data_IF_777232499786
#
_entry.id   IF_777232499786
#
_cell.length_a   1.000
_cell.length_b   1.000
_cell.length_c   1.000
_cell.angle_alpha   90.00
_cell.angle_beta   90.00
_cell.angle_gamma   90.00
#
_symmetry.space_group_name_H-M   'P 1'
#
loop_
_entity.id
_entity.type
_entity.pdbx_description
1 polymer ?
#
# COMPACT_ATOMS: atom_id res chain seq x y z
N UNK A 1 31.18 2.97 57.94
CA UNK A 1 29.24 2.21 58.58
C UNK A 1 28.94 0.99 57.78
N UNK A 2 29.15 0.14 57.57
CA UNK A 2 29.00 -1.31 57.90
C UNK A 2 27.70 -1.93 57.33
N UNK A 3 27.99 -2.73 56.94
CA UNK A 3 26.88 -4.28 56.83
C UNK A 3 25.69 -4.16 56.06
N UNK A 4 25.44 -5.54 55.47
CA UNK A 4 24.53 -5.99 55.32
C UNK A 4 24.03 -7.21 56.12
N UNK A 5 23.02 -7.99 56.25
CA UNK A 5 22.90 -9.22 55.93
C UNK A 5 21.59 -9.64 55.69
N UNK A 6 20.99 -10.56 54.97
CA UNK A 6 20.72 -11.66 55.26
C UNK A 6 20.26 -12.67 53.87
N UNK A 7 20.52 -13.56 53.40
CA UNK A 7 20.52 -14.86 53.18
C UNK A 7 19.45 -15.55 54.19
N UNK A 8 18.14 -16.17 52.95
CA UNK A 8 17.38 -17.47 53.54
C UNK A 8 17.86 -18.35 52.12
N UNK A 9 18.08 -19.70 52.29
CA UNK A 9 18.40 -21.06 51.02
C UNK A 9 17.16 -21.44 51.47
N UNK A 10 17.08 -21.59 50.06
CA UNK A 10 15.96 -23.08 50.05
C UNK A 10 16.57 -23.82 48.77
N UNK A 11 17.22 -24.97 49.66
CA UNK A 11 17.22 -26.30 48.96
C UNK A 11 16.15 -26.92 48.52
N UNK A 12 16.18 -27.67 46.87
CA UNK A 12 15.46 -28.71 47.06
C UNK A 12 15.64 -28.93 45.44
N UNK A 13 16.96 -30.63 45.62
CA UNK A 13 17.15 -31.16 44.32
C UNK A 13 16.13 -32.48 44.29
N UNK A 14 15.36 -32.65 43.13
CA UNK A 14 14.96 -33.83 42.49
C UNK A 14 15.39 -34.50 41.34
N UNK A 15 16.07 -35.59 41.48
CA UNK A 15 16.53 -36.17 40.11
C UNK A 15 15.35 -37.32 39.99
N UNK A 16 15.05 -37.76 39.07
CA UNK A 16 14.48 -39.47 38.68
C UNK A 16 14.19 -39.33 37.15
N UNK A 17 15.40 -40.00 36.25
CA UNK A 17 15.57 -41.33 36.48
C UNK A 17 14.34 -41.75 35.01
N UNK A 18 15.15 -41.90 33.92
CA UNK A 18 15.79 -43.36 33.15
C UNK A 18 14.25 -44.04 32.26
N UNK A 19 14.94 -43.92 30.81
CA UNK A 19 14.63 -44.61 29.57
C UNK A 19 13.89 -46.32 29.88
N UNK A 20 12.82 -46.32 28.69
CA UNK A 20 13.28 -47.49 27.74
C UNK A 20 11.99 -47.28 26.55
N UNK A 21 12.47 -46.97 25.67
CA UNK A 21 13.06 -47.90 25.00
C UNK A 21 11.92 -49.31 24.27
N UNK A 22 11.35 -49.61 23.60
CA UNK A 22 11.47 -50.81 22.57
C UNK A 22 10.62 -50.60 21.17
N UNK A 23 11.64 -49.96 20.01
CA UNK A 23 11.85 -50.99 19.34
C UNK A 23 10.24 -51.00 17.94
N UNK A 24 10.70 -51.22 16.82
CA UNK A 24 10.10 -51.63 15.42
C UNK A 24 11.24 -51.71 14.66
N UNK A 25 11.48 -52.09 14.11
CA UNK A 25 12.87 -52.29 12.79
C UNK A 25 12.26 -52.26 11.02
N UNK A 26 13.24 -51.35 10.93
CA UNK A 26 13.36 -52.02 8.89
C UNK A 26 13.28 -53.25 8.47
N UNK A 27 12.82 -53.17 7.13
CA UNK A 27 13.84 -52.93 5.96
C UNK A 27 12.86 -51.87 4.80
N UNK A 28 13.60 -51.60 3.53
CA UNK A 28 14.75 -52.14 2.96
C UNK A 28 14.81 -50.99 2.16
N UNK A 29 16.23 -50.92 1.52
CA UNK A 29 16.94 -49.89 0.54
C UNK A 29 16.22 -49.92 -1.04
N UNK A 30 16.46 -49.06 -1.92
CA UNK A 30 16.26 -49.22 -3.02
C UNK A 30 16.86 -47.50 -3.62
N UNK A 31 17.83 -47.32 -3.73
CA UNK A 31 18.55 -46.15 -4.67
C UNK A 31 17.76 -46.31 -6.56
N UNK A 32 17.23 -45.64 -6.97
CA UNK A 32 17.36 -44.97 -8.40
C UNK A 32 17.39 -44.13 -8.97
N UNK A 33 18.54 -43.55 -9.77
CA UNK A 33 18.11 -42.38 -10.43
C UNK A 33 17.40 -41.84 -11.46
N UNK A 34 17.60 -40.48 -11.95
CA UNK A 34 16.93 -40.23 -13.17
C UNK A 34 15.31 -40.73 -13.86
N UNK A 35 14.79 -39.37 -14.39
CA UNK A 35 14.38 -38.50 -15.03
C UNK A 35 13.20 -39.48 -15.99
N UNK A 36 12.32 -39.05 -16.42
CA UNK A 36 11.33 -38.84 -17.89
C UNK A 36 10.07 -37.74 -17.27
N UNK A 37 10.00 -36.92 -17.65
CA UNK A 37 8.55 -36.38 -18.67
C UNK A 37 7.65 -36.93 -17.70
N UNK A 38 6.37 -35.99 -17.28
CA UNK A 38 5.03 -36.16 -17.21
C UNK A 38 4.64 -34.70 -17.41
N UNK A 39 4.17 -34.61 -18.40
CA UNK A 39 3.33 -33.42 -19.08
C UNK A 39 3.04 -32.66 -18.12
N UNK A 40 3.06 -31.28 -18.48
CA UNK A 40 2.52 -30.04 -17.92
C UNK A 40 1.23 -29.94 -18.46
N UNK A 41 0.00 -30.29 -18.07
CA UNK A 41 -0.98 -29.78 -18.78
C UNK A 41 -1.09 -28.82 -18.14
N UNK A 42 -1.23 -27.21 -19.29
CA UNK A 42 -1.68 -26.33 -19.25
C UNK A 42 -3.12 -25.93 -18.84
N UNK A 43 -3.54 -25.98 -17.69
CA UNK A 43 -4.86 -25.16 -16.98
C UNK A 43 -4.57 -23.75 -17.00
N UNK A 44 -5.00 -22.96 -18.20
CA UNK A 44 -4.93 -21.62 -18.03
C UNK A 44 -5.35 -20.88 -16.87
N UNK A 45 -4.69 -20.36 -16.36
CA UNK A 45 -4.98 -19.72 -15.55
C UNK A 45 -5.16 -18.05 -15.94
N UNK A 46 -6.19 -16.96 -15.80
CA UNK A 46 -6.35 -16.08 -15.95
C UNK A 46 -4.97 -15.10 -14.73
N UNK A 47 -4.31 -14.65 -14.95
CA UNK A 47 -3.46 -13.90 -14.31
C UNK A 47 -4.13 -12.41 -14.58
N UNK A 48 -5.05 -11.92 -13.35
CA UNK A 48 -5.62 -10.49 -13.64
C UNK A 48 -4.34 -9.45 -14.13
N UNK A 49 -4.04 -9.13 -15.72
CA UNK A 49 -3.11 -8.28 -16.28
C UNK A 49 -2.80 -7.10 -15.86
N UNK A 50 -1.88 -6.56 -15.03
CA UNK A 50 -1.20 -5.56 -14.81
C UNK A 50 -0.70 -5.02 -16.07
N UNK A 51 -1.94 -4.41 -16.87
CA UNK A 51 -0.95 -3.66 -18.10
C UNK A 51 0.06 -2.54 -17.68
N UNK A 52 1.21 -2.44 -17.92
CA UNK A 52 2.01 -1.26 -17.32
C UNK A 52 1.21 -0.46 -18.43
N UNK A 53 1.05 0.78 -17.93
CA UNK A 53 0.66 2.17 -19.39
C UNK A 53 2.31 2.43 -19.40
N UNK A 54 2.17 3.29 -20.68
CA UNK A 54 3.48 3.63 -20.89
C UNK A 54 3.77 5.08 -20.70
N UNK A 55 4.83 5.30 -19.70
CA UNK A 55 4.88 6.58 -19.21
C UNK A 55 5.23 8.02 -19.92
N UNK A 56 5.31 7.60 -21.78
CA UNK A 56 5.56 8.88 -22.29
C UNK A 56 4.35 9.00 -22.97
N UNK A 57 3.31 8.57 -22.53
CA UNK A 57 1.96 8.64 -23.48
C UNK A 57 1.32 9.96 -22.66
N UNK A 58 1.48 11.08 -23.28
CA UNK A 58 0.92 12.15 -23.06
C UNK A 58 -0.89 11.90 -22.49
N UNK A 59 -0.98 11.91 -20.89
CA UNK A 59 -2.67 11.80 -20.41
C UNK A 59 -3.14 13.35 -20.54
N UNK A 60 -4.17 13.51 -21.07
CA UNK A 60 -4.78 15.08 -20.85
C UNK A 60 -4.83 14.58 -19.46
N UNK A 61 -4.28 16.37 -19.02
CA UNK A 61 -4.61 16.89 -17.17
C UNK A 61 -6.10 17.23 -17.72
N UNK A 62 -6.82 16.86 -16.41
CA UNK A 62 -8.54 17.30 -15.70
C UNK A 62 -8.71 18.09 -14.78
N UNK A 63 -8.86 19.64 -15.32
CA UNK A 63 -8.89 20.42 -14.51
C UNK A 63 -10.20 20.86 -14.01
N UNK A 64 -11.04 19.80 -13.96
CA UNK A 64 -12.51 19.87 -14.14
C UNK A 64 -13.00 19.98 -12.40
N UNK A 65 -12.21 19.38 -11.91
CA UNK A 65 -12.49 19.15 -10.19
C UNK A 65 -13.29 17.79 -9.69
N UNK A 66 -14.08 17.58 -10.79
CA UNK A 66 -14.67 16.09 -10.62
C UNK A 66 -13.99 15.07 -9.47
N UNK A 67 -15.49 14.01 -8.72
CA UNK A 67 -14.40 13.50 -8.14
C UNK A 67 -14.32 12.05 -9.26
N UNK A 68 -13.17 11.31 -8.34
CA UNK A 68 -12.97 9.98 -9.30
C UNK A 68 -12.57 8.60 -8.34
N UNK A 69 -13.74 7.62 -8.88
CA UNK A 69 -13.42 6.26 -8.33
C UNK A 69 -12.36 5.79 -8.68
N UNK A 70 -11.61 4.58 -8.18
CA UNK A 70 -10.41 3.91 -8.67
C UNK A 70 -9.62 3.23 -7.44
N UNK A 71 -8.55 2.31 -7.27
CA UNK A 71 -7.22 1.64 -6.52
C UNK A 71 -6.65 2.93 -6.23
N UNK A 72 -6.26 3.31 -5.02
CA UNK A 72 -5.14 3.90 -4.64
C UNK A 72 -3.86 2.45 -3.99
N UNK A 73 -2.56 3.17 -4.51
CA UNK A 73 -1.30 2.21 -3.73
C UNK A 73 -0.86 3.32 -2.79
N UNK A 74 0.54 2.78 -2.58
CA UNK A 74 1.57 3.96 -1.73
C UNK A 74 2.97 3.74 -2.54
N UNK A 75 3.50 4.54 -2.11
CA UNK A 75 5.46 4.30 -2.64
C UNK A 75 6.00 3.50 -2.18
N UNK A 76 6.72 2.90 -2.48
CA UNK A 76 7.86 2.01 -1.86
C UNK A 76 8.55 2.76 -0.92
N UNK A 77 9.28 2.64 0.06
CA UNK A 77 10.64 2.96 0.70
C UNK A 77 11.89 3.56 -0.25
N UNK A 78 12.19 2.75 -1.14
CA UNK A 78 13.47 3.21 -2.37
C UNK A 78 12.95 4.05 -2.82
N UNK A 79 11.71 4.97 -3.09
CA UNK A 79 11.53 6.24 -3.53
C UNK A 79 11.72 7.33 -2.83
N UNK A 80 12.06 7.16 -1.77
CA UNK A 80 12.14 8.10 -0.19
C UNK A 80 13.77 9.27 -0.76
N UNK A 81 13.56 10.47 -0.88
CA UNK A 81 14.36 11.23 -1.32
C UNK A 81 14.88 11.32 -2.33
N UNK A 82 14.39 10.59 -3.71
CA UNK A 82 13.68 10.73 -5.27
C UNK A 82 13.28 11.98 -5.76
N UNK A 83 13.77 12.98 -6.84
CA UNK A 83 13.01 13.73 -7.01
C UNK A 83 11.60 13.44 -7.43
N UNK A 84 10.49 14.21 -7.35
CA UNK A 84 9.08 14.23 -8.01
C UNK A 84 8.67 15.07 -9.32
N UNK A 85 7.96 14.83 -9.70
CA UNK A 85 7.69 15.71 -10.91
C UNK A 85 7.24 16.80 -10.83
N UNK A 86 7.35 17.69 -9.41
CA UNK A 86 7.15 19.09 -9.14
C UNK A 86 8.55 19.55 -8.73
N UNK A 87 9.50 18.70 -8.72
CA UNK A 87 10.78 19.11 -9.08
C UNK A 87 11.44 19.04 -7.04
N UNK A 88 10.68 18.19 -5.86
CA UNK A 88 11.36 18.61 -4.63
C UNK A 88 11.46 17.14 -4.51
N UNK A 89 11.94 15.94 -3.47
CA UNK A 89 12.39 15.19 -2.93
C UNK A 89 11.09 14.40 -2.25
N UNK A 90 10.73 13.44 -2.91
CA UNK A 90 9.86 12.43 -1.87
C UNK A 90 10.35 12.38 -0.68
N UNK A 91 9.08 12.84 0.94
CA UNK A 91 9.02 12.82 1.71
C UNK A 91 7.99 11.64 1.97
N UNK A 92 8.70 10.75 2.71
CA UNK A 92 7.35 9.67 3.04
C UNK A 92 6.39 10.05 4.24
N UNK A 93 6.85 10.71 4.81
CA UNK A 93 5.99 11.63 6.27
C UNK A 93 4.93 12.60 5.52
N UNK A 94 4.93 12.99 5.00
CA UNK A 94 4.46 14.19 3.92
C UNK A 94 3.11 14.15 3.29
N UNK A 95 1.82 15.05 3.31
CA UNK A 95 0.81 14.59 3.04
C UNK A 95 0.53 14.63 1.08
N UNK A 96 1.50 14.31 0.50
CA UNK A 96 1.62 14.18 -0.87
C UNK A 96 0.80 12.89 -1.72
N UNK A 97 1.06 12.94 -3.07
CA UNK A 97 0.34 12.20 -4.07
C UNK A 97 0.89 11.92 -5.44
N UNK A 98 0.61 11.21 -6.19
CA UNK A 98 1.19 11.02 -7.35
C UNK A 98 -0.47 10.80 -8.32
N UNK A 99 -0.54 11.40 -9.32
CA UNK A 99 -1.77 11.46 -10.26
C UNK A 99 -1.02 11.70 -11.64
N UNK A 100 -1.76 10.93 -12.53
CA UNK A 100 -1.80 11.01 -14.36
C UNK A 100 -2.78 12.12 -14.80
N UNK A 101 -4.09 12.18 -13.99
CA UNK A 101 -4.80 12.86 -14.52
C UNK A 101 -4.77 14.31 -13.84
N UNK A 102 -4.98 14.48 -12.51
CA UNK A 102 -5.02 15.32 -11.78
C UNK A 102 -3.50 16.31 -12.15
N UNK A 103 -3.80 18.19 -12.41
CA UNK A 103 -2.77 18.73 -11.93
C UNK A 103 -1.59 18.69 -11.23
N UNK A 104 0.06 18.95 -11.47
CA UNK A 104 0.32 19.58 -10.32
C UNK A 104 -0.24 20.64 -9.36
N UNK A 105 0.14 20.12 -7.72
CA UNK A 105 -0.58 21.33 -6.95
C UNK A 105 -1.91 21.19 -6.63
N UNK A 106 -2.53 20.17 -7.62
CA UNK A 106 -3.75 19.88 -6.95
C UNK A 106 -4.12 19.41 -5.38
N UNK A 107 -5.15 20.01 -4.30
CA UNK A 107 -5.20 19.35 -3.59
C UNK A 107 -6.53 18.50 -3.31
N UNK A 108 -6.51 17.12 -2.98
CA UNK A 108 -7.55 16.11 -2.98
C UNK A 108 -8.02 15.67 -1.68
N UNK A 109 -9.17 15.79 -1.24
CA UNK A 109 -9.48 14.77 -0.17
C UNK A 109 -9.77 13.72 -1.01
N UNK A 110 -8.36 11.98 -0.14
CA UNK A 110 -8.88 11.22 -0.62
C UNK A 110 -9.90 9.86 0.42
N UNK A 111 -10.65 9.31 -0.12
CA UNK A 111 -11.73 8.45 0.95
C UNK A 111 -11.38 7.18 0.55
N UNK A 112 -10.82 6.26 1.32
CA UNK A 112 -11.00 4.81 1.35
C UNK A 112 -12.11 3.94 1.55
N UNK A 113 -12.48 3.03 0.03
CA UNK A 113 -14.09 2.89 0.28
C UNK A 113 -14.37 2.06 1.28
N UNK A 114 -13.36 1.05 1.81
CA UNK A 114 -12.98 0.21 2.48
C UNK A 114 -13.52 0.14 4.42
N UNK A 115 -13.24 1.33 4.44
CA UNK A 115 -13.43 1.76 5.82
C UNK A 115 -14.04 3.31 6.47
N UNK A 116 -14.00 4.18 4.99
CA UNK A 116 -14.49 5.45 4.84
C UNK A 116 -13.76 6.60 5.38
N UNK A 117 -12.43 6.13 5.84
CA UNK A 117 -11.09 7.40 6.54
C UNK A 117 -10.63 7.73 5.10
N UNK A 118 -10.41 9.18 5.13
CA UNK A 118 -10.49 10.21 4.70
C UNK A 118 -9.00 10.93 5.06
N UNK A 119 -8.37 11.76 4.46
CA UNK A 119 -6.89 12.12 4.11
C UNK A 119 -6.57 13.32 2.87
N UNK A 120 -6.44 14.10 3.62
CA UNK A 120 -6.46 15.83 2.76
C UNK A 120 -4.44 15.26 1.80
N UNK A 121 -4.57 15.41 0.65
CA UNK A 121 -3.34 15.28 0.00
C UNK A 121 -2.89 16.41 -0.97
N UNK A 122 -1.76 16.76 -1.48
CA UNK A 122 -1.04 17.15 -2.37
C UNK A 122 -0.75 16.32 -3.48
N UNK A 123 -1.10 16.71 -4.86
CA UNK A 123 -0.41 16.16 -5.87
C UNK A 123 0.63 16.49 -6.35
N UNK A 124 1.53 16.12 -6.07
CA UNK A 124 3.39 16.56 -6.42
C UNK A 124 4.00 15.80 -7.37
N UNK A 125 3.31 14.44 -7.69
CA UNK A 125 4.12 13.65 -8.93
C UNK A 125 2.98 12.72 -10.19
N UNK A 126 4.08 11.91 -10.92
CA UNK A 126 3.39 11.54 -11.83
C UNK A 126 3.35 10.05 -11.96
N UNK A 127 2.15 9.90 -12.22
CA UNK A 127 1.68 7.92 -11.86
C UNK A 127 0.48 7.36 -11.43
N UNK A 128 0.10 6.51 -11.00
CA UNK A 128 0.67 5.30 -11.07
C UNK A 128 0.33 4.78 -12.75
N UNK A 129 1.41 4.42 -13.01
CA UNK A 129 1.51 3.80 -14.71
C UNK A 129 1.05 2.23 -14.94
N UNK A 130 -0.07 2.15 -13.86
CA UNK A 130 -0.48 0.63 -13.81
C UNK A 130 -2.12 0.79 -14.15
N UNK A 131 -2.57 0.27 -14.57
CA UNK A 131 -4.01 0.07 -15.10
C UNK A 131 -4.79 -0.10 -13.97
N UNK A 132 -5.73 0.31 -13.86
CA UNK A 132 -7.00 0.41 -12.80
C UNK A 132 -6.58 1.38 -11.26
N UNK A 133 -5.16 1.67 -11.27
CA UNK A 133 -4.36 2.83 -10.12
C UNK A 133 -4.57 3.68 -10.43
N UNK A 134 -5.80 5.13 -9.92
CA UNK A 134 -5.63 6.12 -10.04
C UNK A 134 -4.89 7.01 -8.91
N UNK A 135 -4.27 6.67 -7.93
CA UNK A 135 -3.38 7.44 -7.11
C UNK A 135 -2.26 6.76 -7.04
N UNK A 136 -1.20 7.03 -6.52
CA UNK A 136 -0.48 6.89 -5.11
C UNK A 136 0.48 7.56 -4.50
N UNK A 137 0.28 6.87 -3.18
CA UNK A 137 -0.02 8.08 -1.79
C UNK A 137 1.27 7.97 -1.13
N UNK A 138 1.83 8.57 -0.35
CA UNK A 138 2.68 8.40 0.73
C UNK A 138 2.51 7.38 1.51
N UNK A 139 3.48 7.11 2.15
CA UNK A 139 3.41 6.07 3.37
C UNK A 139 2.81 6.41 4.96
N UNK A 140 3.23 7.84 5.09
CA UNK A 140 1.90 8.30 5.89
C UNK A 140 0.75 8.35 5.85
N UNK A 141 0.28 8.75 4.70
CA UNK A 141 -1.31 9.07 4.35
C UNK A 141 -1.61 7.26 4.11
N UNK A 142 -1.18 6.51 3.63
CA UNK A 142 -1.38 4.91 3.64
C UNK A 142 -1.88 4.79 4.79
N UNK A 143 -0.75 4.98 6.16
CA UNK A 143 -1.07 4.61 7.38
C UNK A 143 -2.84 5.50 7.78
N UNK A 144 -2.44 6.54 7.79
CA UNK A 144 -3.38 7.23 8.38
C UNK A 144 -5.53 6.64 7.59
N UNK A 145 -5.43 6.41 6.41
CA UNK A 145 -6.12 5.51 5.64
C UNK A 145 -6.37 4.06 5.99
N UNK A 146 -5.53 3.25 6.65
CA UNK A 146 -5.80 2.02 7.22
C UNK A 146 -5.45 1.38 5.02
N UNK A 147 -4.33 1.61 5.05
CA UNK A 147 -4.45 0.77 3.99
C UNK A 147 -2.68 0.30 3.55
N UNK A 148 -2.14 0.13 4.68
CA UNK A 148 -0.54 -0.23 4.45
C UNK A 148 -0.33 -1.42 4.59
N UNK A 149 -1.32 -2.56 5.42
CA UNK A 149 -0.87 -3.79 5.32
C UNK A 149 -1.96 -3.91 3.60
N UNK A 150 -2.95 -3.63 3.48
CA UNK A 150 -3.32 -4.48 2.21
C UNK A 150 -1.97 -4.08 1.18
N UNK A 151 -1.78 -2.97 0.97
CA UNK A 151 -1.08 -2.92 0.14
C UNK A 151 -1.88 -1.51 -1.16
N UNK A 152 -3.02 -1.98 -1.39
CA UNK A 152 -4.11 -1.43 -2.21
C UNK A 152 -5.53 -1.43 -1.49
N UNK A 153 -5.89 -0.05 -2.12
CA UNK A 153 -7.51 -0.10 -1.47
C UNK A 153 -8.46 0.94 -2.82
N UNK A 154 -9.59 0.06 -2.64
CA UNK A 154 -10.44 1.30 -3.45
C UNK A 154 -10.76 2.16 -2.67
N UNK A 155 -10.78 3.76 -3.57
CA UNK A 155 -11.08 4.52 -2.95
C UNK A 155 -11.51 5.68 -4.43
N UNK A 156 -12.45 6.92 -3.06
CA UNK A 156 -12.92 8.13 -4.49
C UNK A 156 -11.95 8.95 -3.97
N UNK A 157 -11.08 10.01 -4.89
CA UNK A 157 -10.35 11.21 -5.05
C UNK A 157 -10.93 12.35 -5.23
N UNK A 158 -11.32 13.27 -4.91
CA UNK A 158 -12.14 14.77 -4.73
C UNK A 158 -11.27 15.80 -4.53
N UNK A 159 -11.32 15.90 -5.95
CA UNK A 159 -10.23 17.49 -5.53
C UNK A 159 -11.18 18.29 -4.89
N UNK A 160 -10.26 18.98 -4.26
CA UNK A 160 -10.71 20.40 -3.37
C UNK A 160 -10.68 21.69 -4.22
N UNK A 161 -8.94 22.00 -4.13
CA UNK A 161 -8.05 22.88 -4.91
C UNK A 161 -7.64 22.27 -6.53
N UNK A 162 -8.17 22.79 -7.28
CA UNK A 162 -7.46 22.56 -9.07
C UNK A 162 -6.76 23.60 -9.60
N UNK A 163 -5.27 23.45 -9.50
CA UNK A 163 -4.56 25.05 -10.66
C UNK A 163 -5.61 24.75 -12.16
N UNK A 164 -5.73 25.94 -12.46
CA UNK A 164 -6.32 26.32 -13.85
C UNK A 164 -5.05 26.69 -14.84
N UNK A 165 -5.28 26.32 -16.04
CA UNK A 165 -4.07 26.42 -17.05
C UNK A 165 -4.05 28.31 -17.09
N UNK A 166 -5.24 29.20 -16.63
CA UNK A 166 -4.72 30.34 -16.82
C UNK A 166 -4.14 31.00 -15.46
N UNK A 167 -3.44 30.31 -14.32
CA UNK A 167 -3.16 30.36 -13.17
C UNK A 167 -3.90 30.68 -12.19
N UNK A 168 -5.51 30.35 -12.80
CA UNK A 168 -6.31 30.57 -11.16
C UNK A 168 -6.28 29.29 -10.67
N UNK A 169 -7.20 29.50 -9.38
CA UNK A 169 -7.17 28.12 -9.15
C UNK A 169 -8.72 28.21 -8.68
N UNK A 170 -9.26 26.73 -8.79
CA UNK A 170 -10.65 26.60 -8.83
C UNK A 170 -10.93 25.50 -7.30
N UNK A 171 -11.77 26.43 -6.80
CA UNK A 171 -12.37 25.98 -5.57
C UNK A 171 -13.45 24.95 -5.58
N UNK A 172 -13.51 23.52 -5.35
CA UNK A 172 -14.54 22.85 -5.77
C UNK A 172 -15.68 22.55 -4.26
N UNK A 173 -14.76 23.18 -2.90
CA UNK A 173 -15.17 22.52 -1.63
C UNK A 173 -16.77 23.04 -1.33
N UNK A 174 -17.48 24.27 -2.49
CA UNK A 174 -18.83 24.02 -2.45
C UNK A 174 -19.86 23.35 -2.86
N UNK A 175 -19.93 22.46 -3.85
CA UNK A 175 -20.26 21.65 -4.30
C UNK A 175 -20.64 20.63 -4.36
N UNK A 176 -20.70 19.55 -2.85
CA UNK A 176 -21.22 18.55 -2.32
C UNK A 176 -22.46 18.17 -1.10
N UNK A 177 -23.16 19.41 -1.09
CA UNK A 177 -24.26 19.79 -0.54
C UNK A 177 -25.22 20.35 -1.13
N UNK A 178 -25.62 20.26 -1.95
CA UNK A 178 -26.99 20.27 -3.39
C UNK A 178 -27.45 19.13 -3.74
N UNK A 179 -27.55 17.92 -3.34
CA UNK A 179 -28.81 17.19 -3.40
C UNK A 179 -30.34 17.76 -2.53
N UNK A 180 -30.68 18.60 -3.73
CA UNK A 180 -31.95 19.07 -3.87
C UNK A 180 -33.10 17.82 -3.79
N UNK A 181 -33.49 17.19 -2.73
CA UNK A 181 -34.80 16.88 -2.15
C UNK A 181 -35.64 17.78 -2.76
N UNK A 182 -36.80 17.20 -3.90
CA UNK A 182 -38.02 17.66 -4.44
C UNK A 182 -38.94 17.27 -3.34
N UNK A 183 -40.03 18.17 -3.31
CA UNK A 183 -41.33 18.35 -3.31
C UNK A 183 -42.04 19.50 -4.10
#
# INVERSE_FOLDING_TARGET
>A
MKRLPFCVRFCGVLLSSCLAVSAYAEPAQGDADKQASQKKSSTKANKPSTVRLDPKAKTKLDHSGEPRKGKASFYADYFAGRKMADGTPMDPNSNVAASRTLPLGTKAEVTNLDNGKKEVVEIRDRGPYIDGRIVDLSPKVAKKLDMDEKGIAPVVVTPIEVPQPDGSVMSSAATSGAATSGE
#
